data_IF_071082999593
#
_entry.id   IF_071082999593
#
_cell.length_a   1.000
_cell.length_b   1.000
_cell.length_c   1.000
_cell.angle_alpha   90.00
_cell.angle_beta   90.00
_cell.angle_gamma   90.00
#
_symmetry.space_group_name_H-M   'P 1'
#
loop_
_entity.id
_entity.type
_entity.pdbx_description
1 polymer ?
#
# COMPACT_ATOMS: atom_id res chain seq x y z
N UNK A 1 33.57 39.71 64.26
CA UNK A 1 32.46 38.59 64.57
C UNK A 1 31.34 38.26 63.61
N UNK A 2 30.76 36.82 64.03
CA UNK A 2 29.92 36.55 63.00
C UNK A 2 28.85 36.77 62.56
N UNK A 3 27.99 36.40 61.76
CA UNK A 3 26.84 36.01 61.49
C UNK A 3 25.33 36.23 60.60
N UNK A 4 25.31 35.60 60.45
CA UNK A 4 23.94 35.67 58.80
C UNK A 4 22.62 35.14 60.20
N UNK A 5 21.67 35.08 60.08
CA UNK A 5 20.55 35.31 58.90
C UNK A 5 19.04 35.47 58.16
N UNK A 6 18.47 35.52 57.87
CA UNK A 6 17.03 35.43 57.03
C UNK A 6 15.60 36.70 56.84
N UNK A 7 15.56 36.45 56.02
CA UNK A 7 13.98 36.72 55.37
C UNK A 7 13.09 38.10 55.68
N UNK A 8 12.52 38.65 54.53
CA UNK A 8 11.45 40.01 54.11
C UNK A 8 11.45 39.36 52.78
N UNK A 9 10.12 39.89 52.34
CA UNK A 9 9.45 39.85 50.73
C UNK A 9 9.29 41.29 50.39
N UNK A 10 8.93 41.63 49.56
CA UNK A 10 7.61 42.15 48.89
C UNK A 10 7.19 41.86 47.05
N UNK A 11 5.71 41.97 47.35
CA UNK A 11 4.48 42.19 46.36
C UNK A 11 5.47 41.67 44.81
N UNK A 12 4.65 41.00 44.74
CA UNK A 12 3.78 40.75 42.98
C UNK A 12 3.19 42.22 42.33
N UNK A 13 3.14 42.90 41.51
CA UNK A 13 2.14 43.18 40.62
C UNK A 13 1.93 42.27 39.54
N UNK A 14 0.55 42.41 39.79
CA UNK A 14 -0.02 41.64 38.38
C UNK A 14 -0.04 41.92 37.08
N UNK A 15 0.65 41.10 35.92
CA UNK A 15 0.57 41.17 34.63
C UNK A 15 -0.19 40.43 34.31
N UNK A 16 -1.23 41.12 33.13
CA UNK A 16 -2.41 39.92 32.30
C UNK A 16 -1.90 38.53 31.63
N UNK A 17 -2.36 37.64 31.38
CA UNK A 17 -1.93 36.68 30.84
C UNK A 17 -1.94 36.86 29.44
N UNK A 18 -1.26 36.20 28.56
CA UNK A 18 -1.03 36.32 27.32
C UNK A 18 -1.90 35.51 26.83
N UNK A 19 -2.84 36.07 25.80
CA UNK A 19 -3.60 35.55 25.14
C UNK A 19 -2.87 34.83 23.48
N UNK A 20 -3.40 33.54 23.34
CA UNK A 20 -2.64 32.53 22.13
C UNK A 20 -3.36 33.23 21.31
N UNK A 21 -3.20 33.52 20.02
CA UNK A 21 -3.41 33.70 18.78
C UNK A 21 -5.00 32.88 18.17
N UNK A 22 -5.92 33.82 17.57
CA UNK A 22 -7.84 33.50 18.09
C UNK A 22 -7.38 32.37 16.67
N UNK A 23 -6.16 31.75 16.37
CA UNK A 23 -6.46 30.81 14.86
C UNK A 23 -6.90 28.59 15.73
N UNK A 24 -6.69 28.58 17.24
CA UNK A 24 -6.98 27.53 17.16
C UNK A 24 -8.56 27.18 17.96
N UNK A 25 -9.46 28.52 17.70
CA UNK A 25 -11.23 28.51 18.49
C UNK A 25 -12.12 28.14 17.05
N UNK A 26 -11.81 27.77 16.02
CA UNK A 26 -12.85 27.39 14.64
C UNK A 26 -12.59 25.76 14.00
N UNK A 27 -12.04 25.29 14.81
CA UNK A 27 -11.89 23.93 14.50
C UNK A 27 -12.52 22.66 15.59
N UNK A 28 -13.77 21.87 15.17
CA UNK A 28 -14.55 21.20 15.63
C UNK A 28 -13.04 20.21 16.96
N UNK A 29 -14.67 20.18 18.10
CA UNK A 29 -13.34 19.43 19.34
C UNK A 29 -13.15 18.36 19.18
N UNK A 30 -13.53 17.40 17.80
CA UNK A 30 -13.05 16.10 17.59
C UNK A 30 -11.64 15.80 17.41
N UNK A 31 -11.08 16.67 17.40
CA UNK A 31 -9.65 17.09 16.54
C UNK A 31 -8.85 16.77 17.80
N UNK A 32 -8.99 17.72 18.55
CA UNK A 32 -7.58 18.23 19.69
C UNK A 32 -7.73 17.73 20.73
N UNK A 33 -7.21 16.81 21.56
CA UNK A 33 -6.73 17.10 23.41
C UNK A 33 -6.39 17.87 23.66
N UNK A 34 -6.47 18.44 25.09
CA UNK A 34 -5.97 19.22 25.69
C UNK A 34 -4.04 19.36 26.57
N UNK A 35 -3.68 20.62 25.99
CA UNK A 35 -2.20 20.94 26.53
C UNK A 35 -1.82 20.42 27.42
N UNK A 36 -0.89 19.47 27.93
CA UNK A 36 0.26 19.20 29.32
C UNK A 36 0.80 20.36 29.00
N UNK A 37 1.60 20.55 30.85
CA UNK A 37 2.16 22.35 30.63
C UNK A 37 3.82 21.77 30.56
N UNK A 38 4.25 22.43 29.84
CA UNK A 38 5.59 22.85 29.54
C UNK A 38 6.42 23.00 30.22
N UNK A 39 7.91 22.92 30.46
CA UNK A 39 8.83 23.13 31.68
C UNK A 39 9.38 25.12 31.21
N UNK A 40 9.83 25.17 32.16
CA UNK A 40 10.42 26.68 31.69
C UNK A 40 12.09 26.57 31.01
N UNK A 41 12.32 27.41 30.08
CA UNK A 41 14.13 27.86 29.74
C UNK A 41 13.93 28.91 29.70
N UNK A 42 15.11 29.81 30.29
CA UNK A 42 15.21 30.82 30.65
C UNK A 42 15.72 32.39 29.79
N UNK A 43 15.50 33.34 29.64
CA UNK A 43 16.21 34.63 29.68
C UNK A 43 16.88 34.29 28.05
N UNK A 44 16.78 34.98 26.84
CA UNK A 44 17.94 35.98 25.88
C UNK A 44 18.29 37.00 26.30
N UNK A 45 19.09 37.51 25.64
CA UNK A 45 19.04 39.02 25.93
C UNK A 45 20.11 39.51 24.50
N UNK A 46 19.01 40.59 24.55
CA UNK A 46 18.78 41.57 22.74
C UNK A 46 19.92 42.49 22.90
N UNK A 47 19.60 42.95 21.00
CA UNK A 47 20.77 43.61 20.35
C UNK A 47 20.46 43.89 18.92
N UNK A 48 20.33 44.53 17.98
CA UNK A 48 20.76 46.09 17.88
C UNK A 48 19.91 46.62 16.86
N UNK A 49 19.36 46.57 16.12
CA UNK A 49 18.61 47.52 14.71
C UNK A 49 19.35 48.42 14.03
N UNK A 50 19.17 48.59 13.21
CA UNK A 50 17.89 48.18 12.15
C UNK A 50 17.79 48.92 10.41
N UNK A 51 17.23 48.11 10.05
CA UNK A 51 16.22 48.40 8.44
C UNK A 51 15.45 47.45 8.29
N UNK A 52 14.24 47.88 7.18
CA UNK A 52 13.08 47.59 7.31
C UNK A 52 12.49 47.01 6.00
N UNK A 53 11.35 47.01 5.20
CA UNK A 53 10.36 45.45 5.96
C UNK A 53 9.81 45.01 4.73
N UNK A 54 9.66 43.32 4.68
CA UNK A 54 8.49 42.95 4.34
C UNK A 54 8.57 41.40 4.61
N UNK A 55 7.56 40.65 4.54
CA UNK A 55 7.54 39.10 4.62
C UNK A 55 7.98 38.64 5.93
N UNK A 56 6.98 38.74 7.08
CA UNK A 56 7.71 38.35 8.51
C UNK A 56 7.28 36.56 8.36
N UNK A 57 8.02 35.38 7.67
CA UNK A 57 8.23 34.42 7.69
C UNK A 57 8.45 33.79 9.28
N UNK A 58 7.28 33.12 9.36
CA UNK A 58 7.06 32.57 11.21
C UNK A 58 8.05 31.35 11.19
N UNK A 59 8.88 30.86 11.22
CA UNK A 59 9.84 29.93 11.05
C UNK A 59 9.97 29.22 12.96
N UNK A 60 8.48 28.78 13.36
CA UNK A 60 8.24 28.43 14.26
C UNK A 60 8.77 26.92 14.36
N UNK A 61 9.71 26.83 15.42
CA UNK A 61 10.06 25.51 15.61
C UNK A 61 8.77 24.23 16.50
N UNK A 62 8.26 24.25 15.68
CA UNK A 62 6.81 23.41 16.51
C UNK A 62 6.33 22.74 15.64
N UNK A 63 6.93 22.23 14.57
CA UNK A 63 6.43 21.14 13.93
C UNK A 63 7.28 19.89 14.03
N UNK A 64 8.89 19.81 15.09
CA UNK A 64 9.62 19.08 15.18
C UNK A 64 8.95 18.37 16.47
N UNK A 65 8.51 19.24 17.34
CA UNK A 65 7.79 18.48 18.32
C UNK A 65 5.93 18.11 18.18
N UNK A 66 5.35 18.61 17.52
CA UNK A 66 4.00 17.91 17.17
C UNK A 66 4.17 16.65 16.21
N UNK A 67 4.76 16.60 14.91
CA UNK A 67 4.96 15.12 14.36
C UNK A 67 5.30 14.05 15.56
N UNK A 68 6.32 14.37 16.58
CA UNK A 68 6.10 13.51 17.72
C UNK A 68 5.33 13.04 18.69
N UNK A 69 4.44 14.23 19.03
CA UNK A 69 3.81 13.91 20.08
C UNK A 69 2.44 13.34 19.02
N UNK A 70 2.31 13.68 17.81
CA UNK A 70 1.53 12.61 16.90
C UNK A 70 1.30 11.13 16.52
N UNK A 71 2.58 10.59 16.45
CA UNK A 71 3.04 9.72 15.97
C UNK A 71 2.75 8.86 17.27
N UNK A 72 3.05 8.72 18.75
CA UNK A 72 2.64 8.57 19.83
C UNK A 72 1.12 7.69 19.63
N UNK A 73 0.31 8.27 19.31
CA UNK A 73 -0.99 8.32 18.90
C UNK A 73 -1.85 7.55 17.83
N UNK A 74 -0.81 7.54 17.06
CA UNK A 74 -0.93 7.41 15.50
C UNK A 74 -0.05 5.66 15.14
N UNK A 75 -0.82 4.58 15.72
CA UNK A 75 -0.07 3.22 15.95
C UNK A 75 0.48 2.44 14.63
N UNK A 76 -0.21 2.77 13.34
CA UNK A 76 -0.29 2.58 12.31
C UNK A 76 1.05 3.40 11.26
N UNK A 77 1.73 4.61 11.75
CA UNK A 77 2.51 5.26 11.18
C UNK A 77 1.71 6.06 10.25
N UNK A 78 2.74 6.10 9.12
CA UNK A 78 2.29 7.09 7.61
C UNK A 78 1.50 6.24 7.01
N UNK A 79 0.57 6.81 6.09
CA UNK A 79 -0.11 6.52 5.06
C UNK A 79 0.97 5.68 3.98
N UNK A 80 1.89 6.30 4.17
CA UNK A 80 3.11 5.54 3.41
C UNK A 80 3.50 4.52 3.43
N UNK A 81 3.76 3.77 4.81
CA UNK A 81 3.83 3.04 5.96
C UNK A 81 3.34 1.79 5.82
N UNK A 82 2.57 2.25 5.56
CA UNK A 82 0.97 1.29 5.10
C UNK A 82 0.60 0.24 4.54
N UNK A 83 0.91 1.91 2.93
CA UNK A 83 0.58 1.33 1.93
C UNK A 83 2.23 0.30 1.45
N UNK A 84 3.25 0.51 2.12
CA UNK A 84 4.31 -0.64 1.81
C UNK A 84 4.26 -1.99 2.71
N UNK A 85 3.26 -1.89 3.60
CA UNK A 85 3.00 -3.22 4.04
C UNK A 85 1.49 -3.85 3.32
N UNK A 86 1.48 -2.88 2.51
CA UNK A 86 -0.32 -3.74 1.64
C UNK A 86 0.21 -4.03 0.50
N UNK A 87 1.06 -3.23 -0.29
CA UNK A 87 1.65 -3.06 -1.97
C UNK A 87 0.35 -2.22 -2.07
N UNK A 88 -0.77 -2.96 -1.96
CA UNK A 88 -2.10 -2.20 -2.79
C UNK A 88 -3.46 -2.36 -1.81
N UNK A 89 -4.16 -1.33 -1.92
CA UNK A 89 -5.52 -0.98 -0.65
C UNK A 89 -6.81 -1.60 -2.14
N UNK A 90 -7.76 -1.86 -0.88
CA UNK A 90 -9.10 -2.21 -1.38
C UNK A 90 -10.10 -0.94 -1.65
N UNK A 91 -10.87 -0.66 -2.62
CA UNK A 91 -11.72 0.47 -3.16
C UNK A 91 -12.61 0.53 -1.14
N UNK A 92 -13.00 -0.43 -0.66
CA UNK A 92 -13.33 -0.11 0.42
C UNK A 92 -12.49 0.51 1.71
N UNK A 93 -11.02 0.42 1.35
CA UNK A 93 -9.97 0.97 2.18
C UNK A 93 -9.75 2.70 1.69
N UNK A 94 -10.09 2.65 0.01
CA UNK A 94 -9.87 4.18 -0.66
C UNK A 94 -10.38 4.49 -0.23
N UNK A 95 -11.89 4.37 -0.79
CA UNK A 95 -12.83 4.63 0.02
C UNK A 95 -12.86 5.50 1.19
N UNK A 96 -12.73 5.05 2.57
CA UNK A 96 -12.43 5.63 3.55
C UNK A 96 -11.49 6.73 3.66
N UNK A 97 -10.21 6.25 3.20
CA UNK A 97 -9.03 7.21 3.38
C UNK A 97 -9.20 8.52 2.90
N UNK A 98 -9.92 8.21 1.04
CA UNK A 98 -10.20 9.15 0.40
C UNK A 98 -11.33 10.38 0.69
N UNK A 99 -12.17 9.27 1.48
CA UNK A 99 -13.11 10.61 1.95
C UNK A 99 -12.63 11.58 3.49
N UNK A 100 -12.46 10.85 4.16
CA UNK A 100 -11.58 11.94 5.17
C UNK A 100 -10.54 12.78 4.64
N UNK A 101 -9.80 12.57 3.66
CA UNK A 101 -8.79 13.25 2.77
C UNK A 101 -9.52 14.58 2.85
N UNK A 102 -10.42 14.50 1.63
CA UNK A 102 -11.63 15.22 0.76
C UNK A 102 -11.83 16.31 1.76
N UNK A 103 -12.60 15.70 2.96
CA UNK A 103 -13.46 16.21 4.20
C UNK A 103 -12.49 17.26 4.66
N UNK A 104 -11.13 17.02 4.64
CA UNK A 104 -9.99 17.95 5.69
C UNK A 104 -10.05 18.96 4.56
N UNK A 105 -9.74 18.69 3.09
CA UNK A 105 -8.93 19.86 1.96
C UNK A 105 -10.33 20.73 2.24
N UNK A 106 -11.51 20.23 2.10
CA UNK A 106 -12.71 21.13 2.09
C UNK A 106 -12.90 21.86 2.81
N UNK A 107 -12.53 21.59 4.38
CA UNK A 107 -12.37 22.29 4.99
C UNK A 107 -11.43 23.57 5.26
N UNK A 108 -9.69 22.83 4.37
CA UNK A 108 -8.73 24.21 4.23
C UNK A 108 -9.71 24.56 3.11
N UNK A 109 -9.62 24.41 2.07
CA UNK A 109 -9.90 25.33 0.81
C UNK A 109 -11.23 26.19 1.23
N UNK A 110 -12.00 25.85 2.43
CA UNK A 110 -13.12 26.92 2.35
C UNK A 110 -12.70 28.08 3.31
N UNK A 111 -11.25 28.02 3.87
CA UNK A 111 -10.37 28.67 5.05
C UNK A 111 -9.75 29.61 3.40
N UNK A 112 -9.43 29.02 2.70
CA UNK A 112 -8.69 29.67 1.31
C UNK A 112 -7.38 29.31 1.80
N UNK A 113 -7.03 28.45 2.55
CA UNK A 113 -5.69 27.47 3.05
C UNK A 113 -5.30 26.19 1.81
N UNK A 114 -3.99 26.67 0.75
CA UNK A 114 -3.40 25.46 0.41
C UNK A 114 -2.74 24.72 0.81
N UNK A 115 -2.30 23.28 0.44
CA UNK A 115 -1.44 22.97 1.21
C UNK A 115 -0.21 22.60 0.98
N UNK A 116 -0.40 22.83 -0.56
CA UNK A 116 0.93 22.52 -1.51
C UNK A 116 1.64 21.37 -1.50
N UNK A 117 1.50 20.59 -0.43
CA UNK A 117 2.72 18.89 -0.34
C UNK A 117 2.16 18.39 0.18
N UNK A 118 0.73 17.93 -0.41
CA UNK A 118 -0.24 16.30 0.05
C UNK A 118 0.79 15.01 -0.82
N UNK A 119 0.95 14.54 0.59
CA UNK A 119 1.88 13.23 -0.22
C UNK A 119 1.39 11.85 0.95
N UNK A 120 1.62 10.70 0.60
CA UNK A 120 1.18 9.47 1.71
C UNK A 120 2.17 9.81 3.17
N UNK A 121 3.40 10.34 2.75
CA UNK A 121 4.23 10.31 4.00
C UNK A 121 3.48 11.79 4.87
N UNK A 122 2.97 12.26 4.41
CA UNK A 122 2.48 13.70 5.52
C UNK A 122 0.84 13.61 5.89
N UNK A 123 -0.11 12.02 5.44
CA UNK A 123 -0.68 11.49 6.34
C UNK A 123 -0.64 10.26 7.00
N UNK A 124 -0.82 10.94 8.67
CA UNK A 124 -1.27 9.77 9.41
C UNK A 124 -2.72 8.73 9.79
N UNK A 125 -2.06 7.96 9.99
CA UNK A 125 -3.36 6.38 10.29
C UNK A 125 -3.11 6.17 11.65
N UNK A 126 -4.61 5.95 12.32
CA UNK A 126 -5.17 5.52 13.33
C UNK A 126 -5.36 4.12 13.38
N UNK A 127 -5.72 3.40 14.29
CA UNK A 127 -5.86 2.00 14.84
C UNK A 127 -7.16 1.82 13.99
N UNK A 128 -7.93 3.01 13.63
CA UNK A 128 -9.72 2.41 13.07
C UNK A 128 -9.25 2.92 11.37
N UNK A 129 -8.89 3.36 11.19
CA UNK A 129 -8.12 4.00 9.48
C UNK A 129 -8.30 5.20 9.31
N UNK A 130 -8.89 6.31 10.64
CA UNK A 130 -9.57 7.22 10.26
C UNK A 130 -7.65 7.98 9.93
N UNK A 131 -7.66 8.93 9.24
CA UNK A 131 -6.70 9.39 9.09
C UNK A 131 -6.32 11.45 9.74
N UNK A 132 -5.11 11.62 10.11
CA UNK A 132 -5.03 12.97 10.27
C UNK A 132 -3.75 13.21 9.33
N UNK A 133 -3.91 14.96 8.41
CA UNK A 133 -2.84 15.59 7.87
C UNK A 133 -2.04 16.23 8.74
N UNK A 134 -0.74 16.32 8.51
CA UNK A 134 0.12 16.96 8.92
C UNK A 134 1.55 17.28 7.95
N UNK A 135 2.52 18.10 8.62
CA UNK A 135 2.88 19.12 7.66
C UNK A 135 2.18 20.06 6.91
N UNK A 136 2.22 21.27 7.41
CA UNK A 136 1.52 22.71 7.12
C UNK A 136 2.88 23.11 6.41
N UNK A 137 4.04 22.93 6.79
CA UNK A 137 5.36 23.81 6.75
C UNK A 137 5.49 24.38 5.36
N UNK A 138 4.70 23.79 3.92
CA UNK A 138 4.44 24.80 2.77
C UNK A 138 3.27 25.29 2.55
N UNK A 139 1.99 25.19 3.47
CA UNK A 139 0.64 25.66 3.49
C UNK A 139 1.01 27.34 2.94
N UNK A 140 -0.55 27.67 2.99
CA UNK A 140 -0.35 28.84 2.34
C UNK A 140 -2.02 29.39 2.64
N UNK A 141 -2.08 30.78 3.26
CA UNK A 141 -3.90 31.04 3.16
C UNK A 141 -3.96 32.39 2.22
N UNK A 142 -4.59 32.04 0.93
CA UNK A 142 -4.80 33.10 -0.12
C UNK A 142 -6.00 34.02 0.52
N UNK A 143 -5.14 35.17 -0.12
CA UNK A 143 -6.69 36.27 0.07
C UNK A 143 -7.45 36.20 -1.29
N UNK A 144 -8.33 36.87 -1.68
CA UNK A 144 -9.63 37.12 -2.93
C UNK A 144 -8.66 37.44 -3.89
N UNK A 145 -8.71 36.42 -4.76
CA UNK A 145 -8.06 36.61 -5.91
C UNK A 145 -6.42 36.52 -6.35
N UNK A 146 -5.78 36.08 -4.72
CA UNK A 146 -4.15 35.90 -4.80
C UNK A 146 -4.05 34.67 -5.19
N UNK A 147 -2.87 34.49 -6.25
CA UNK A 147 -2.52 33.52 -6.98
C UNK A 147 -0.67 33.41 -6.57
N UNK A 148 -0.38 31.92 -6.55
CA UNK A 148 1.11 31.72 -5.91
C UNK A 148 2.23 31.00 -7.20
N UNK A 149 3.21 31.70 -7.06
CA UNK A 149 4.26 31.09 -8.24
C UNK A 149 5.43 30.67 -7.58
N UNK A 150 5.64 30.66 -6.37
CA UNK A 150 6.52 29.67 -5.84
C UNK A 150 6.44 27.68 -6.18
N UNK A 151 7.62 27.92 -6.43
CA UNK A 151 7.45 26.39 -6.65
C UNK A 151 8.08 25.42 -4.91
N UNK A 152 7.22 24.73 -5.07
CA UNK A 152 7.73 23.88 -3.54
C UNK A 152 6.60 22.71 -3.43
N UNK A 153 6.95 21.90 -2.44
CA UNK A 153 6.39 20.40 -2.38
C UNK A 153 7.34 19.12 -3.12
N UNK A 154 6.60 17.99 -3.29
CA UNK A 154 7.35 16.86 -3.19
C UNK A 154 7.30 16.50 -4.91
N UNK A 155 8.33 16.37 -5.74
CA UNK A 155 8.08 16.24 -7.46
C UNK A 155 7.20 15.16 -8.27
N UNK A 156 7.03 14.59 -7.36
CA UNK A 156 6.14 13.42 -8.13
C UNK A 156 4.83 13.58 -7.53
N UNK A 157 3.93 14.73 -6.74
CA UNK A 157 3.15 14.76 -6.75
C UNK A 157 2.86 16.39 -7.17
N UNK A 158 3.66 17.18 -7.65
CA UNK A 158 3.40 18.46 -8.10
C UNK A 158 2.34 18.79 -9.16
N UNK A 159 1.46 19.48 -9.71
CA UNK A 159 0.60 19.71 -10.19
C UNK A 159 1.35 20.64 -11.53
N UNK A 160 1.02 19.91 -12.91
CA UNK A 160 1.53 20.73 -14.24
C UNK A 160 1.55 22.27 -13.49
N UNK A 161 0.86 23.31 -13.42
CA UNK A 161 0.41 24.40 -13.22
C UNK A 161 1.67 24.97 -12.09
N UNK A 162 1.92 24.71 -11.23
CA UNK A 162 3.30 24.69 -10.62
C UNK A 162 4.50 24.78 -11.33
N UNK A 163 5.06 23.42 -12.24
CA UNK A 163 5.93 23.41 -12.98
C UNK A 163 6.00 24.56 -13.89
N UNK A 164 4.57 25.02 -14.55
CA UNK A 164 4.86 25.88 -15.60
C UNK A 164 4.89 27.30 -15.15
N UNK A 165 4.68 27.56 -13.61
CA UNK A 165 4.83 28.58 -13.19
C UNK A 165 6.85 28.70 -12.80
N UNK A 166 7.62 27.62 -12.77
CA UNK A 166 8.84 27.47 -12.87
C UNK A 166 9.84 27.81 -14.33
N UNK A 167 8.59 27.69 -15.36
CA UNK A 167 9.40 28.00 -16.68
C UNK A 167 8.92 29.10 -17.19
N UNK A 168 7.81 29.90 -16.97
CA UNK A 168 7.22 31.01 -17.44
C UNK A 168 6.64 32.23 -16.45
N UNK A 169 7.42 33.12 -16.60
CA UNK A 169 8.04 34.11 -15.75
C UNK A 169 6.29 34.95 -15.87
N UNK A 170 5.88 34.79 -16.86
CA UNK A 170 4.21 35.44 -17.17
C UNK A 170 2.75 34.51 -16.32
N UNK A 171 3.15 33.50 -16.22
CA UNK A 171 2.07 32.79 -15.63
C UNK A 171 1.09 33.27 -14.50
N UNK A 172 -0.12 32.88 -15.02
CA UNK A 172 -0.92 34.21 -13.62
C UNK A 172 -1.03 33.31 -12.24
N UNK A 173 -0.35 32.36 -12.24
CA UNK A 173 0.44 31.43 -10.89
C UNK A 173 -1.01 30.73 -10.63
N UNK A 174 -0.76 29.40 -9.36
CA UNK A 174 -1.50 28.58 -9.31
C UNK A 174 -2.68 28.85 -7.78
N UNK A 175 -3.50 27.95 -7.62
CA UNK A 175 -4.16 28.04 -6.18
C UNK A 175 -4.25 26.75 -6.04
N UNK A 176 -5.41 26.34 -5.19
CA UNK A 176 -6.00 25.37 -4.08
C UNK A 176 -6.39 23.91 -5.41
N UNK A 177 -6.19 24.34 -6.19
CA UNK A 177 -6.49 23.48 -7.43
C UNK A 177 -5.11 22.24 -7.30
N UNK A 178 -4.31 22.43 -6.57
CA UNK A 178 -3.29 21.84 -7.11
C UNK A 178 -3.03 20.79 -5.97
N UNK A 179 -3.70 21.16 -4.99
CA UNK A 179 -3.76 19.75 -3.85
C UNK A 179 -5.19 18.70 -4.29
N UNK A 180 -6.05 19.42 -5.04
CA UNK A 180 -6.98 17.99 -6.09
C UNK A 180 -6.08 17.29 -7.20
N UNK A 181 -4.88 17.94 -7.70
CA UNK A 181 -4.27 17.09 -8.50
C UNK A 181 -3.23 15.92 -7.60
N UNK A 182 -2.34 16.58 -6.43
CA UNK A 182 -1.90 15.54 -5.70
C UNK A 182 -2.71 14.42 -4.93
N UNK A 183 -4.23 14.55 -4.38
CA UNK A 183 -5.15 14.16 -4.11
C UNK A 183 -5.22 13.06 -4.96
N UNK A 184 -5.11 13.40 -6.31
CA UNK A 184 -5.31 12.46 -7.26
C UNK A 184 -4.20 11.26 -7.55
N UNK A 185 -2.92 11.52 -7.30
CA UNK A 185 -1.89 10.80 -7.60
C UNK A 185 -1.63 9.95 -6.06
N UNK A 186 -2.27 10.29 -4.80
CA UNK A 186 -2.31 9.81 -4.10
C UNK A 186 -3.44 8.91 -4.12
N UNK A 187 -4.31 8.39 -4.57
CA UNK A 187 -5.56 7.89 -4.90
C UNK A 187 -5.08 7.10 -5.85
N UNK A 188 -4.64 7.13 -7.03
CA UNK A 188 -3.96 6.16 -7.88
C UNK A 188 -2.71 5.50 -7.40
N UNK A 189 -2.07 5.99 -6.54
CA UNK A 189 -0.85 5.54 -5.97
C UNK A 189 -1.68 4.09 -4.95
N UNK A 190 -2.27 4.50 -4.44
CA UNK A 190 -2.88 3.93 -3.21
C UNK A 190 -3.85 2.41 -3.23
N UNK A 191 -4.43 2.69 -5.18
CA UNK A 191 -4.61 1.55 -5.62
C UNK A 191 -3.44 0.53 -6.54
N UNK A 192 -2.72 1.20 -7.29
CA UNK A 192 -1.99 0.63 -8.17
C UNK A 192 -0.63 0.14 -7.44
N UNK A 193 -0.52 1.02 -6.42
CA UNK A 193 0.77 0.41 -6.18
C UNK A 193 2.06 1.15 -6.18
N UNK A 194 2.01 2.23 -6.89
CA UNK A 194 2.68 2.67 -7.57
C UNK A 194 2.35 4.22 -8.30
N UNK A 195 2.91 5.04 -7.89
CA UNK A 195 2.63 6.63 -8.77
C UNK A 195 2.63 6.54 -10.05
N UNK A 196 1.12 7.46 -10.92
CA UNK A 196 0.76 7.81 -12.14
C UNK A 196 2.15 8.18 -13.10
N UNK A 197 2.71 8.92 -12.66
CA UNK A 197 3.98 9.72 -12.86
C UNK A 197 4.88 9.20 -12.40
N UNK A 198 5.75 8.10 -13.29
CA UNK A 198 7.33 7.99 -12.68
C UNK A 198 8.04 7.56 -13.98
N UNK A 199 9.28 7.87 -13.63
CA UNK A 199 10.57 7.23 -14.53
C UNK A 199 11.60 8.22 -13.91
N UNK A 200 12.83 7.11 -14.20
CA UNK A 200 13.63 7.45 -13.62
C UNK A 200 14.74 8.58 -13.81
N UNK A 201 14.72 9.23 -14.77
CA UNK A 201 15.11 10.66 -14.94
C UNK A 201 13.79 11.68 -14.64
N UNK A 202 14.51 12.39 -13.86
CA UNK A 202 13.20 13.71 -13.51
C UNK A 202 12.62 14.29 -14.04
N UNK A 203 13.22 14.79 -15.22
CA UNK A 203 12.68 15.50 -16.32
C UNK A 203 11.80 14.97 -17.17
N UNK A 204 11.84 13.70 -17.54
CA UNK A 204 10.65 12.79 -18.24
C UNK A 204 9.61 12.67 -17.35
N UNK A 205 9.98 13.04 -15.79
CA UNK A 205 8.47 12.43 -14.96
C UNK A 205 8.11 13.59 -14.92
N UNK A 206 8.54 14.78 -15.12
CA UNK A 206 7.95 16.31 -15.29
C UNK A 206 7.36 16.30 -16.38
N UNK A 207 7.98 15.97 -17.76
CA UNK A 207 6.91 16.06 -18.96
C UNK A 207 6.01 14.87 -18.78
N UNK A 208 5.82 14.09 -18.17
CA UNK A 208 4.44 13.03 -17.93
C UNK A 208 3.31 13.88 -17.47
N UNK A 209 3.74 14.42 -16.18
CA UNK A 209 2.79 15.56 -15.48
C UNK A 209 2.44 16.54 -16.02
N UNK A 210 2.90 17.37 -16.81
CA UNK A 210 2.39 18.25 -17.97
C UNK A 210 2.00 17.76 -19.07
N UNK A 211 2.06 16.10 -19.56
CA UNK A 211 1.44 16.34 -20.48
C UNK A 211 0.17 15.42 -19.74
N UNK A 212 0.00 15.09 -18.69
CA UNK A 212 -1.26 14.52 -17.84
C UNK A 212 -1.30 12.93 -18.32
N UNK A 213 -0.41 12.42 -18.90
CA UNK A 213 -0.18 11.26 -19.59
C UNK A 213 0.14 9.45 -18.58
N UNK A 214 -0.97 9.33 -17.67
CA UNK A 214 -0.99 8.18 -16.93
C UNK A 214 -2.06 6.85 -17.96
N UNK A 215 -1.92 5.76 -17.14
CA UNK A 215 -3.19 4.99 -18.29
C UNK A 215 -3.50 4.24 -16.63
N UNK A 216 -4.64 3.42 -16.92
CA UNK A 216 -5.36 2.14 -16.10
C UNK A 216 -5.08 1.43 -16.83
N UNK A 217 -3.41 0.87 -16.76
CA UNK A 217 -2.65 -0.73 -17.56
C UNK A 217 -3.41 -1.73 -16.80
N UNK A 218 -3.70 -3.11 -17.55
CA UNK A 218 -3.57 -4.42 -16.97
C UNK A 218 -2.34 -4.81 -16.60
N UNK A 219 -2.25 -5.68 -15.53
CA UNK A 219 -3.25 -6.15 -14.85
C UNK A 219 -3.48 -5.42 -13.43
N UNK A 220 -2.88 -4.46 -12.87
CA UNK A 220 -2.79 -3.62 -12.07
C UNK A 220 -4.84 -3.09 -11.97
N UNK A 221 -5.25 -2.78 -13.16
CA UNK A 221 -6.41 -1.75 -13.12
C UNK A 221 -8.10 -3.13 -13.62
N UNK A 222 -7.40 -3.70 -13.95
CA UNK A 222 -8.56 -4.69 -14.51
C UNK A 222 -9.30 -5.38 -13.08
N UNK A 223 -8.77 -5.24 -12.06
CA UNK A 223 -9.96 -5.84 -10.65
C UNK A 223 -10.66 -4.32 -10.09
N UNK A 224 -9.80 -3.09 -10.65
CA UNK A 224 -11.46 -2.19 -9.98
C UNK A 224 -12.09 -1.20 -11.53
N UNK A 225 -12.84 -1.27 -10.56
CA UNK A 225 -14.18 -0.49 -11.02
C UNK A 225 -14.15 0.70 -12.13
N UNK A 226 -15.23 1.09 -13.20
CA UNK A 226 -14.63 1.98 -14.06
C UNK A 226 -15.09 3.85 -12.81
N UNK A 227 -16.45 3.35 -12.05
CA UNK A 227 -16.42 4.53 -10.83
C UNK A 227 -15.13 5.03 -10.33
N UNK A 228 -14.15 4.57 -10.08
CA UNK A 228 -13.14 4.70 -9.09
C UNK A 228 -11.56 5.17 -9.90
N UNK A 229 -11.81 4.54 -11.26
CA UNK A 229 -11.61 5.20 -12.50
C UNK A 229 -11.93 6.48 -13.20
N UNK A 230 -13.00 6.70 -13.15
CA UNK A 230 -13.58 8.19 -13.59
C UNK A 230 -13.31 9.45 -12.16
N UNK A 231 -13.53 9.07 -11.13
CA UNK A 231 -13.06 9.94 -9.80
C UNK A 231 -11.46 10.45 -10.11
N UNK A 232 -10.72 9.21 -10.63
CA UNK A 232 -8.85 9.54 -10.55
C UNK A 232 -8.98 10.80 -11.77
N UNK A 233 -9.71 10.04 -12.59
CA UNK A 233 -9.50 10.80 -14.20
C UNK A 233 -10.07 12.75 -13.66
N UNK A 234 -11.31 12.59 -12.87
CA UNK A 234 -11.96 14.14 -12.36
C UNK A 234 -10.38 14.65 -11.78
N UNK A 235 -9.34 14.33 -10.69
CA UNK A 235 -8.26 14.88 -9.79
C UNK A 235 -7.25 15.10 -11.31
N UNK A 236 -6.89 14.01 -12.02
CA UNK A 236 -5.63 14.42 -13.20
C UNK A 236 -6.00 15.15 -14.33
N UNK A 237 -6.40 15.93 -13.83
CA UNK A 237 -6.87 17.23 -15.26
C UNK A 237 -5.69 18.44 -15.08
N UNK A 238 -5.32 18.35 -16.19
CA UNK A 238 -4.15 19.15 -16.44
C UNK A 238 -4.34 20.61 -16.26
N UNK A 239 -5.50 21.01 -16.63
CA UNK A 239 -6.10 22.35 -16.79
C UNK A 239 -7.07 22.43 -15.17
N UNK A 240 -6.47 22.93 -14.99
CA UNK A 240 -7.03 23.42 -13.24
C UNK A 240 -8.23 23.96 -13.15
N UNK A 241 -8.58 24.43 -14.03
CA UNK A 241 -10.55 25.07 -13.99
C UNK A 241 -11.44 24.05 -14.51
N UNK A 242 -10.61 22.83 -15.23
CA UNK A 242 -11.82 21.70 -15.24
C UNK A 242 -11.53 20.31 -14.43
N UNK A 243 -10.52 20.38 -12.96
CA UNK A 243 -9.89 19.70 -12.37
C UNK A 243 -11.39 19.78 -10.85
N UNK A 244 -11.83 18.95 -10.84
CA UNK A 244 -13.00 18.64 -9.84
C UNK A 244 -12.94 18.85 -7.93
N UNK A 245 -13.04 19.96 -7.64
CA UNK A 245 -13.28 20.52 -6.58
C UNK A 245 -13.61 19.48 -5.25
N UNK A 246 -12.81 19.58 -3.98
CA UNK A 246 -13.22 18.53 -3.22
C UNK A 246 -14.39 18.37 -2.28
N UNK A 247 -15.72 19.19 -2.79
CA UNK A 247 -17.02 19.21 -3.02
C UNK A 247 -17.56 18.19 -3.79
N UNK A 248 -17.70 18.78 -4.95
CA UNK A 248 -17.64 17.74 -6.08
C UNK A 248 -17.18 16.12 -6.04
N UNK A 249 -16.00 16.09 -5.58
CA UNK A 249 -15.33 14.88 -5.30
C UNK A 249 -16.22 13.78 -4.06
N UNK A 250 -16.57 14.73 -3.26
CA UNK A 250 -17.18 13.75 -2.05
C UNK A 250 -18.57 13.61 -2.55
N UNK A 251 -18.91 14.65 -3.18
CA UNK A 251 -20.68 14.06 -3.99
C UNK A 251 -20.68 13.15 -5.02
N UNK A 252 -19.24 12.63 -5.63
CA UNK A 252 -18.90 11.53 -6.56
C UNK A 252 -20.13 10.02 -6.36
N UNK A 253 -20.30 9.39 -7.35
CA UNK A 253 -20.69 8.18 -7.12
C UNK A 253 -19.45 6.75 -6.35
N UNK A 254 -18.46 7.45 -6.50
CA UNK A 254 -18.16 6.87 -5.96
C UNK A 254 -17.59 6.66 -4.25
N UNK A 255 -18.10 7.53 -3.71
CA UNK A 255 -18.37 7.99 -1.97
C UNK A 255 -19.83 8.12 -1.73
N UNK A 256 -20.89 7.81 -2.46
CA UNK A 256 -22.39 7.52 -2.10
C UNK A 256 -22.70 6.09 -1.99
N UNK A 257 -23.29 5.76 -1.12
CA UNK A 257 -23.29 4.76 -0.45
C UNK A 257 -24.55 3.64 -1.16
N UNK A 258 -23.92 2.94 -2.13
CA UNK A 258 -24.60 2.33 -2.66
C UNK A 258 -25.14 0.86 -2.08
N UNK A 259 -26.13 0.94 -2.03
CA UNK A 259 -26.30 -0.82 -1.21
C UNK A 259 -26.75 -1.57 -2.30
N UNK A 260 -25.85 -2.08 -2.40
CA UNK A 260 -25.37 -3.12 -3.39
C UNK A 260 -26.21 -4.45 -3.44
N UNK A 261 -27.48 -4.63 -3.86
CA UNK A 261 -27.10 -6.05 -4.26
C UNK A 261 -26.09 -6.33 -4.98
N UNK A 262 -25.94 -7.66 -4.79
CA UNK A 262 -24.79 -8.11 -5.30
C UNK A 262 -24.54 -8.41 -6.98
N UNK A 263 -24.27 -7.40 -7.38
CA UNK A 263 -24.11 -7.12 -9.09
C UNK A 263 -22.60 -7.79 -9.38
N UNK A 264 -22.83 -9.10 -9.36
CA UNK A 264 -21.52 -9.58 -9.71
C UNK A 264 -20.94 -9.18 -11.11
N UNK A 265 -19.83 -8.12 -11.16
CA UNK A 265 -19.00 -7.93 -12.12
C UNK A 265 -18.99 -8.64 -13.06
N UNK A 266 -19.38 -9.31 -14.23
CA UNK A 266 -19.20 -9.71 -14.99
C UNK A 266 -17.11 -9.51 -15.43
N UNK A 267 -16.46 -10.21 -14.80
CA UNK A 267 -14.97 -10.25 -15.91
C UNK A 267 -14.95 -11.02 -16.55
N UNK A 268 -14.68 -11.19 -18.08
CA UNK A 268 -15.06 -11.89 -19.44
C UNK A 268 -13.25 -12.62 -18.87
N UNK A 269 -11.96 -12.01 -18.22
CA UNK A 269 -10.99 -12.81 -18.12
C UNK A 269 -10.92 -13.66 -17.18
N UNK A 270 -11.39 -13.42 -15.64
CA UNK A 270 -11.68 -13.97 -14.35
C UNK A 270 -12.60 -15.34 -15.20
N UNK A 271 -14.03 -15.01 -15.41
CA UNK A 271 -14.94 -16.11 -15.80
C UNK A 271 -14.26 -16.98 -16.75
N UNK A 272 -13.48 -16.77 -18.15
CA UNK A 272 -12.41 -17.13 -18.65
C UNK A 272 -11.48 -18.13 -17.88
N UNK A 273 -10.49 -17.54 -16.97
CA UNK A 273 -9.60 -17.64 -16.70
C UNK A 273 -10.49 -19.37 -15.37
N UNK A 274 -11.77 -19.28 -14.51
CA UNK A 274 -12.09 -19.91 -13.43
C UNK A 274 -12.64 -21.15 -14.47
N UNK A 275 -13.29 -20.95 -15.81
CA UNK A 275 -13.57 -21.88 -16.80
C UNK A 275 -12.52 -23.58 -17.07
N UNK A 276 -11.43 -22.82 -17.77
CA UNK A 276 -10.34 -23.11 -18.43
C UNK A 276 -9.60 -24.19 -17.00
N UNK A 277 -9.67 -23.27 -15.65
CA UNK A 277 -9.23 -24.46 -14.69
C UNK A 277 -10.50 -25.37 -14.34
N UNK A 278 -11.52 -24.60 -14.35
CA UNK A 278 -12.75 -26.28 -13.84
C UNK A 278 -12.47 -27.16 -15.05
N UNK A 279 -12.43 -26.95 -16.58
CA UNK A 279 -12.08 -27.92 -17.37
C UNK A 279 -11.09 -28.88 -17.59
N UNK A 280 -9.85 -28.22 -17.06
CA UNK A 280 -8.29 -28.77 -16.72
C UNK A 280 -8.36 -29.62 -15.41
N UNK A 281 -9.28 -29.25 -14.34
CA UNK A 281 -9.49 -29.93 -13.41
C UNK A 281 -10.78 -31.18 -13.83
N UNK A 282 -11.47 -31.18 -14.34
CA UNK A 282 -11.97 -31.97 -14.56
C UNK A 282 -11.82 -32.82 -16.04
N UNK A 283 -10.62 -33.17 -16.52
CA UNK A 283 -10.02 -33.58 -16.95
C UNK A 283 -9.06 -34.57 -16.21
N UNK A 284 -8.63 -33.62 -15.40
CA UNK A 284 -7.77 -34.24 -14.59
C UNK A 284 -8.23 -35.69 -13.56
N UNK A 285 -9.15 -34.77 -13.16
CA UNK A 285 -10.28 -36.56 -12.54
C UNK A 285 -10.96 -37.05 -12.98
N UNK A 286 -11.41 -37.17 -14.72
CA UNK A 286 -11.68 -37.94 -15.49
C UNK A 286 -10.47 -39.31 -15.74
N UNK A 287 -9.33 -38.58 -16.12
CA UNK A 287 -8.75 -39.84 -16.49
C UNK A 287 -7.77 -39.99 -15.25
N UNK A 288 -7.89 -39.50 -14.04
CA UNK A 288 -7.45 -40.54 -12.97
C UNK A 288 -8.88 -42.01 -12.20
N UNK A 289 -10.06 -41.29 -12.80
CA UNK A 289 -11.22 -42.09 -12.27
C UNK A 289 -11.12 -43.39 -13.17
N UNK A 290 -10.65 -42.45 -15.01
CA UNK A 290 -10.58 -44.29 -16.00
C UNK A 290 -9.65 -44.95 -16.12
N UNK A 291 -8.39 -43.86 -15.18
CA UNK A 291 -7.11 -45.26 -14.66
C UNK A 291 -7.44 -46.03 -13.08
N UNK A 292 -8.09 -45.50 -12.21
CA UNK A 292 -8.13 -46.62 -10.89
C UNK A 292 -9.25 -47.88 -11.58
N UNK A 293 -9.11 -48.34 -12.23
CA UNK A 293 -10.02 -49.81 -12.07
C UNK A 293 -10.50 -50.17 -10.25
N UNK A 294 -11.36 -50.57 -10.18
CA UNK A 294 -11.68 -50.52 -8.80
C UNK A 294 -11.23 -52.53 -8.51
N UNK A 295 -10.41 -52.14 -7.77
CA UNK A 295 -10.03 -53.11 -7.00
C UNK A 295 -11.16 -54.24 -6.43
N UNK A 296 -12.02 -54.99 -7.51
CA UNK A 296 -12.64 -56.00 -6.76
C UNK A 296 -12.03 -57.05 -6.38
N UNK A 297 -13.25 -57.92 -4.50
CA UNK A 297 -12.35 -58.88 -4.41
C UNK A 297 -11.87 -60.35 -5.01
N UNK A 298 -12.81 -60.56 -6.10
CA UNK A 298 -12.57 -61.21 -7.38
C UNK A 298 -11.07 -61.40 -8.10
N UNK A 299 -10.78 -60.25 -8.10
CA UNK A 299 -9.53 -59.66 -9.17
C UNK A 299 -8.05 -60.23 -7.89
N UNK A 300 -8.16 -59.64 -6.55
CA UNK A 300 -7.18 -59.80 -5.52
C UNK A 300 -6.99 -61.57 -5.48
N UNK A 301 -8.42 -62.29 -5.72
CA UNK A 301 -8.18 -63.96 -5.48
C UNK A 301 -7.51 -64.70 -6.50
N UNK A 302 -8.04 -64.11 -7.81
CA UNK A 302 -7.55 -64.67 -9.33
C UNK A 302 -6.18 -64.48 -9.67
N UNK A 303 -5.55 -63.21 -9.34
CA UNK A 303 -4.27 -62.97 -9.68
C UNK A 303 -4.01 -61.52 -8.59
N UNK A 304 -3.15 -62.03 -7.61
CA UNK A 304 -2.88 -60.43 -6.84
C UNK A 304 -1.70 -60.13 -7.07
N UNK A 305 -1.12 -60.66 -7.92
CA UNK A 305 0.25 -60.08 -8.41
C UNK A 305 0.14 -59.63 -9.59
N UNK A 306 -0.87 -59.36 -10.29
CA UNK A 306 -1.05 -58.20 -11.15
C UNK A 306 -1.02 -56.76 -10.67
N UNK A 307 -1.77 -56.65 -9.35
CA UNK A 307 -1.77 -55.59 -8.72
C UNK A 307 -0.48 -55.22 -7.67
N UNK A 308 0.08 -54.13 -8.34
CA UNK A 308 1.33 -53.10 -7.94
C UNK A 308 1.44 -53.41 -6.25
N UNK A 309 1.01 -52.73 -5.49
CA UNK A 309 0.65 -52.71 -3.98
C UNK A 309 0.73 -53.93 -3.36
N UNK A 310 0.00 -54.91 -4.00
CA UNK A 310 -0.21 -56.08 -3.44
C UNK A 310 1.49 -57.06 -3.59
N UNK A 311 1.80 -57.03 -4.81
CA UNK A 311 2.85 -57.28 -5.35
C UNK A 311 4.02 -57.07 -4.73
N UNK A 312 4.33 -55.77 -4.16
CA UNK A 312 5.35 -55.57 -3.49
C UNK A 312 4.93 -56.03 -1.84
N UNK A 313 3.77 -55.82 -1.28
CA UNK A 313 3.72 -56.66 -0.17
C UNK A 313 4.27 -57.95 0.12
N UNK A 314 3.93 -58.75 -1.02
CA UNK A 314 4.15 -60.55 -1.12
C UNK A 314 5.66 -60.26 -1.38
N UNK A 315 6.08 -59.69 -2.20
CA UNK A 315 8.14 -59.79 -2.62
C UNK A 315 8.83 -59.37 -1.25
N UNK A 316 8.35 -58.43 -0.43
CA UNK A 316 8.58 -58.35 1.00
C UNK A 316 8.51 -59.19 1.60
N UNK A 317 7.26 -60.00 1.80
CA UNK A 317 7.10 -60.95 2.55
C UNK A 317 8.03 -62.52 2.64
N UNK A 318 8.12 -62.46 1.10
CA UNK A 318 9.01 -63.67 0.70
C UNK A 318 10.35 -63.48 0.86
N UNK A 319 10.67 -62.22 0.89
CA UNK A 319 11.98 -61.56 0.96
C UNK A 319 12.51 -61.39 2.30
N UNK A 320 11.58 -61.64 3.39
CA UNK A 320 11.61 -61.61 4.65
C UNK A 320 11.92 -63.28 4.74
N UNK A 321 10.88 -64.26 4.45
CA UNK A 321 10.96 -65.48 4.70
C UNK A 321 12.56 -66.35 4.47
N UNK A 322 12.20 -65.81 3.11
CA UNK A 322 13.59 -66.24 2.09
C UNK A 322 14.89 -65.95 1.59
N UNK A 323 14.73 -64.72 2.42
CA UNK A 323 15.80 -64.10 1.52
C UNK A 323 17.01 -64.66 2.77
N UNK A 324 17.42 -65.58 3.79
CA UNK A 324 18.45 -66.26 4.11
C UNK A 324 18.58 -67.40 3.25
N UNK A 325 17.97 -67.49 2.05
CA UNK A 325 18.85 -68.33 1.34
C UNK A 325 19.49 -67.96 0.42
N UNK A 326 19.62 -66.55 -0.06
CA UNK A 326 20.13 -65.76 -0.77
C UNK A 326 20.99 -64.75 -0.37
N UNK A 327 22.01 -65.47 -0.03
CA UNK A 327 23.25 -65.23 0.58
C UNK A 327 24.54 -66.43 0.97
N UNK A 328 25.31 -66.81 -0.21
CA UNK A 328 26.58 -67.01 0.44
C UNK A 328 27.50 -67.12 -0.91
N UNK A 329 27.53 -66.22 -2.31
CA UNK A 329 28.25 -66.02 -3.19
C UNK A 329 28.63 -64.90 -3.87
N UNK A 330 29.26 -64.11 -4.48
CA UNK A 330 29.60 -63.05 -5.47
C UNK A 330 28.94 -62.86 -6.28
N UNK A 331 28.24 -63.94 -7.17
CA UNK A 331 27.08 -63.70 -8.56
C UNK A 331 26.13 -64.40 -8.18
N UNK A 332 25.31 -64.15 -7.00
CA UNK A 332 24.35 -64.44 -6.87
C UNK A 332 22.97 -63.12 -6.48
N UNK A 333 22.62 -62.58 -7.72
CA UNK A 333 21.77 -61.52 -7.71
C UNK A 333 20.03 -61.39 -7.26
N UNK A 334 19.52 -60.46 -7.35
CA UNK A 334 18.51 -60.49 -6.06
C UNK A 334 17.47 -61.19 -6.70
N UNK A 335 17.33 -61.21 -7.93
CA UNK A 335 16.32 -60.95 -9.37
C UNK A 335 16.05 -63.21 -9.13
N UNK A 336 17.07 -63.69 -8.55
CA UNK A 336 16.99 -65.03 -9.20
C UNK A 336 16.30 -65.75 -7.58
N UNK A 337 15.49 -65.05 -6.75
CA UNK A 337 14.61 -65.48 -5.31
C UNK A 337 13.03 -65.43 -6.64
N UNK A 338 12.79 -64.69 -7.56
CA UNK A 338 11.81 -64.63 -8.38
C UNK A 338 11.76 -65.17 -9.85
N UNK A 339 13.01 -66.04 -10.33
CA UNK A 339 12.87 -66.33 -11.35
C UNK A 339 12.57 -67.94 -11.82
N UNK A 340 11.01 -68.06 -12.15
CA UNK A 340 9.80 -68.70 -12.36
C UNK A 340 10.40 -69.67 -14.06
N UNK A 341 11.57 -69.80 -14.20
CA UNK A 341 12.34 -70.85 -15.49
C UNK A 341 13.01 -71.16 -15.08
N UNK A 342 13.52 -72.87 -14.72
CA UNK A 342 14.35 -73.73 -14.63
C UNK A 342 15.42 -73.16 -15.71
N UNK A 343 16.74 -73.11 -15.21
CA UNK A 343 17.98 -72.54 -16.77
C UNK A 343 18.40 -74.00 -16.93
N UNK A 344 17.87 -74.75 -17.66
CA UNK A 344 18.54 -75.38 -18.52
C UNK A 344 20.13 -75.69 -18.63
N UNK A 345 20.76 -76.25 -17.78
CA UNK A 345 22.41 -76.32 -18.03
C UNK A 345 22.87 -77.17 -18.84
N UNK A 346 22.90 -76.73 -20.27
CA UNK A 346 23.23 -77.71 -21.46
C UNK A 346 24.82 -78.33 -21.40
N UNK A 347 24.48 -79.33 -20.73
CA UNK A 347 25.78 -80.59 -20.09
C UNK A 347 26.11 -81.57 -21.29
N UNK A 348 26.10 -80.89 -22.36
CA UNK A 348 26.59 -81.53 -23.88
C UNK A 348 27.12 -80.71 -25.10
N UNK A 349 28.42 -80.82 -24.97
CA UNK A 349 29.15 -80.05 -26.07
C UNK A 349 30.76 -79.95 -25.40
N UNK A 350 30.97 -80.97 -24.42
CA UNK A 350 32.47 -81.25 -24.08
C UNK A 350 32.96 -82.50 -24.42
N UNK A 351 32.66 -83.27 -25.47
CA UNK A 351 32.83 -84.08 -26.14
C UNK A 351 33.04 -84.21 -27.90
N UNK A 352 33.76 -84.40 -28.37
CA UNK A 352 33.69 -84.14 -30.00
C UNK A 352 34.44 -82.96 -30.38
N UNK A 353 35.30 -82.59 -30.30
CA UNK A 353 36.29 -82.03 -31.45
C UNK A 353 37.60 -82.81 -31.64
N UNK A 354 37.97 -82.82 -32.69
CA UNK A 354 39.60 -83.77 -33.10
C UNK A 354 40.83 -83.32 -32.65
#
# INVERSE_FOLDING_TARGET
MMALPQTGTPALVCIPPFQPPLFFQFLPNSVLTPPVPLPRLGSFRKNGSPSCPSGSRVRGDLGTSMTRTCSHRMKRGELFDYLTEKVTLSEKETRKIMRALLEVISALHKLNIVHRDLKPENILLDDNMNIKLTDFGFSCQLQPGEKLREVCGTPSYLAPEIIECSMNDDHPGYGKEVDMWSTGVIMYTLLAGSPPFWHRKQMLMLRMIMSGNYQFGSPEWDDYSDTVKDLVSRFLVVQPQNRCTAEEALAHPFFQQYVVEEVRHFSPRGKFKAIALTVLAAVRIYYQYRRVKPVTREIVIRDPYALRPLRRLIDAYAFRIYGHWVKKGQQQNRAALFENTPKAVLLSLAEEDY
#
